data_IF_023141040391
#
_entry.id   IF_023141040391
#
_cell.length_a   1.000
_cell.length_b   1.000
_cell.length_c   1.000
_cell.angle_alpha   90.00
_cell.angle_beta   90.00
_cell.angle_gamma   90.00
#
_symmetry.space_group_name_H-M   'P 1'
#
loop_
_entity.id
_entity.type
_entity.pdbx_description
1 polymer ?
2 non-polymer ?
3 non-polymer ?
4 non-polymer ?
5 water ?
#
# COMPACT_ATOMS: atom_id res chain seq x y z
N UNK A 11 15.99 -0.18 30.84
CA UNK A 11 15.88 -1.44 30.11
C UNK A 11 14.42 -1.88 30.01
N UNK A 12 13.69 -1.86 31.11
CA UNK A 12 12.25 -2.13 31.11
C UNK A 12 11.52 -0.81 31.21
N UNK A 13 10.70 -0.51 30.20
CA UNK A 13 9.85 0.67 30.17
C UNK A 13 8.43 0.24 30.48
N UNK A 14 7.79 0.92 31.44
CA UNK A 14 6.41 0.68 31.78
C UNK A 14 5.62 1.94 31.49
N UNK A 15 4.55 1.81 30.70
CA UNK A 15 3.65 2.92 30.40
C UNK A 15 2.23 2.47 30.69
N UNK A 16 1.33 3.44 30.79
CA UNK A 16 -0.10 3.17 30.77
C UNK A 16 -0.60 3.55 29.39
N UNK A 17 -1.17 2.58 28.68
CA UNK A 17 -1.56 2.82 27.29
C UNK A 17 -3.02 2.49 27.08
N UNK A 18 -3.58 3.09 26.02
CA UNK A 18 -4.94 2.79 25.56
C UNK A 18 -4.90 1.69 24.52
N UNK A 19 -5.75 0.66 24.64
CA UNK A 19 -5.81 -0.37 23.58
C UNK A 19 -6.25 0.19 22.23
N UNK A 20 -5.66 -0.36 21.17
CA UNK A 20 -5.96 0.12 19.83
C UNK A 20 -7.42 -0.08 19.44
N UNK A 21 -8.03 -1.18 19.89
CA UNK A 21 -9.43 -1.44 19.61
C UNK A 21 -10.07 -2.09 20.83
N UNK A 22 -11.40 -2.07 20.86
CA UNK A 22 -12.15 -2.72 21.92
C UNK A 22 -12.41 -1.81 23.09
N UNK A 23 -12.57 -2.40 24.28
CA UNK A 23 -12.83 -1.60 25.49
C UNK A 23 -11.74 -0.57 25.70
N UNK A 24 -12.16 0.64 26.06
CA UNK A 24 -11.29 1.81 26.11
C UNK A 24 -10.45 1.89 27.38
N UNK A 25 -10.62 0.98 28.34
CA UNK A 25 -9.97 1.12 29.65
C UNK A 25 -8.45 1.08 29.49
N UNK A 26 -7.73 2.04 30.06
CA UNK A 26 -6.27 2.05 29.93
C UNK A 26 -5.62 0.88 30.67
N UNK A 27 -4.40 0.55 30.24
CA UNK A 27 -3.76 -0.67 30.69
C UNK A 27 -2.25 -0.48 30.82
N UNK A 28 -1.70 -0.99 31.92
CA UNK A 28 -0.25 -0.97 32.14
C UNK A 28 0.46 -1.95 31.20
N UNK A 29 1.43 -1.44 30.44
CA UNK A 29 2.16 -2.20 29.44
C UNK A 29 3.65 -1.99 29.67
N UNK A 30 4.41 -3.09 29.73
CA UNK A 30 5.86 -3.03 29.87
C UNK A 30 6.55 -3.65 28.66
N UNK A 31 7.64 -3.03 28.24
CA UNK A 31 8.40 -3.55 27.10
C UNK A 31 9.89 -3.29 27.30
N UNK A 32 10.71 -4.03 26.55
CA UNK A 32 12.15 -4.02 26.75
C UNK A 32 12.80 -4.27 25.39
N UNK A 33 14.15 -4.33 25.39
CA UNK A 33 14.91 -4.61 24.18
C UNK A 33 14.61 -3.63 23.04
N UNK A 34 14.33 -2.37 23.38
CA UNK A 34 14.01 -1.41 22.34
C UNK A 34 15.23 -1.06 21.51
N UNK A 35 15.04 -0.96 20.19
CA UNK A 35 16.09 -0.51 19.29
C UNK A 35 15.44 0.16 18.09
N UNK A 36 16.17 1.08 17.47
CA UNK A 36 15.65 1.82 16.33
C UNK A 36 15.71 0.93 15.09
N UNK A 37 14.59 0.80 14.40
CA UNK A 37 14.61 0.12 13.10
C UNK A 37 14.45 1.06 11.93
N UNK A 38 14.00 2.31 12.16
CA UNK A 38 13.95 3.29 11.10
C UNK A 38 13.62 4.69 11.61
N UNK A 39 14.21 5.71 10.99
CA UNK A 39 13.94 7.10 11.31
C UNK A 39 13.80 7.86 10.00
N UNK A 40 12.81 8.74 9.94
CA UNK A 40 12.70 9.64 8.79
C UNK A 40 11.51 10.58 8.88
N UNK A 41 10.95 10.94 7.72
CA UNK A 41 9.81 11.86 7.69
C UNK A 41 8.62 11.29 8.45
N UNK A 42 8.54 9.98 8.58
CA UNK A 42 7.46 9.32 9.32
C UNK A 42 7.64 9.39 10.83
N UNK A 43 8.78 9.87 11.32
CA UNK A 43 9.08 9.84 12.74
C UNK A 43 10.15 8.82 13.05
N UNK A 44 10.04 8.16 14.21
CA UNK A 44 10.95 7.07 14.57
C UNK A 44 10.14 5.82 14.84
N UNK A 45 10.53 4.70 14.24
CA UNK A 45 9.92 3.40 14.53
C UNK A 45 10.95 2.53 15.24
N UNK A 46 10.55 2.00 16.38
CA UNK A 46 11.39 1.13 17.20
C UNK A 46 10.88 -0.30 17.11
N UNK A 47 11.78 -1.24 17.34
CA UNK A 47 11.41 -2.59 17.69
C UNK A 47 11.50 -2.72 19.20
N UNK A 48 10.58 -3.46 19.80
CA UNK A 48 10.67 -3.75 21.23
C UNK A 48 10.05 -5.12 21.47
N UNK A 49 10.25 -5.63 22.69
CA UNK A 49 9.65 -6.87 23.13
C UNK A 49 8.70 -6.60 24.28
N UNK A 50 7.45 -7.05 24.14
CA UNK A 50 6.49 -6.99 25.22
C UNK A 50 6.94 -7.93 26.35
N UNK A 51 7.10 -7.38 27.56
CA UNK A 51 7.46 -8.22 28.70
C UNK A 51 6.41 -9.27 28.98
N UNK A 52 5.13 -8.87 28.94
CA UNK A 52 4.05 -9.78 29.32
C UNK A 52 4.09 -11.08 28.53
N UNK A 53 4.05 -10.96 27.21
CA UNK A 53 3.96 -12.12 26.33
C UNK A 53 5.27 -12.51 25.67
N UNK A 54 6.25 -11.61 25.61
CA UNK A 54 7.47 -11.89 24.88
C UNK A 54 7.41 -11.63 23.40
N UNK A 55 6.28 -11.13 22.88
CA UNK A 55 6.15 -10.83 21.46
C UNK A 55 6.91 -9.57 21.08
N UNK A 56 7.52 -9.59 19.91
CA UNK A 56 8.09 -8.38 19.34
C UNK A 56 6.96 -7.47 18.85
N UNK A 57 7.15 -6.17 19.00
CA UNK A 57 6.24 -5.16 18.51
C UNK A 57 7.06 -4.05 17.88
N UNK A 58 6.40 -3.23 17.06
CA UNK A 58 6.98 -1.99 16.59
C UNK A 58 6.33 -0.84 17.36
N UNK A 59 7.12 0.18 17.65
CA UNK A 59 6.60 1.38 18.31
C UNK A 59 6.96 2.56 17.42
N UNK A 60 5.92 3.21 16.89
CA UNK A 60 6.10 4.38 16.02
C UNK A 60 5.84 5.64 16.84
N UNK A 61 6.85 6.51 16.90
CA UNK A 61 6.82 7.70 17.74
C UNK A 61 6.79 8.93 16.85
N UNK A 62 5.78 9.78 17.04
CA UNK A 62 5.49 10.88 16.12
C UNK A 62 5.24 12.16 16.93
N UNK A 63 6.03 13.20 16.66
CA UNK A 63 5.81 14.50 17.28
C UNK A 63 4.46 15.04 16.86
N UNK A 64 3.67 15.53 17.83
CA UNK A 64 2.35 16.08 17.54
C UNK A 64 2.52 17.55 17.16
N UNK A 65 2.49 17.82 15.86
CA UNK A 65 2.78 19.13 15.29
C UNK A 65 1.53 19.63 14.57
N UNK A 66 0.91 20.69 15.11
CA UNK A 66 -0.33 21.19 14.52
C UNK A 66 -0.15 21.54 13.06
N UNK A 67 1.06 21.94 12.64
CA UNK A 67 1.27 22.41 11.28
C UNK A 67 1.19 21.31 10.24
N UNK A 68 1.24 20.04 10.65
CA UNK A 68 1.18 18.91 9.72
C UNK A 68 -0.05 18.06 10.01
N UNK A 69 -0.91 17.92 9.01
CA UNK A 69 -2.10 17.08 9.14
C UNK A 69 -1.71 15.62 9.26
N UNK A 70 -2.49 14.86 10.03
CA UNK A 70 -2.23 13.44 10.22
C UNK A 70 -3.39 12.74 10.90
N UNK A 71 -4.03 11.82 10.18
CA UNK A 71 -5.18 11.06 10.68
C UNK A 71 -4.82 9.63 11.07
N UNK A 72 -3.52 9.36 11.27
CA UNK A 72 -3.06 7.97 11.38
C UNK A 72 -3.73 7.24 12.54
N UNK A 73 -3.78 7.86 13.71
CA UNK A 73 -4.39 7.20 14.86
C UNK A 73 -5.88 6.99 14.64
N UNK A 74 -6.60 8.07 14.28
CA UNK A 74 -8.02 7.98 13.99
C UNK A 74 -8.33 6.82 13.05
N UNK A 75 -7.58 6.71 11.95
CA UNK A 75 -7.85 5.67 10.96
C UNK A 75 -7.51 4.29 11.51
N UNK A 76 -6.37 4.18 12.21
CA UNK A 76 -5.93 2.85 12.63
C UNK A 76 -6.82 2.26 13.72
N UNK A 77 -7.50 3.08 14.53
CA UNK A 77 -8.39 2.52 15.54
C UNK A 77 -9.63 1.90 14.91
N UNK A 78 -9.91 2.20 13.65
CA UNK A 78 -11.11 1.70 12.97
C UNK A 78 -10.84 0.42 12.18
N UNK A 79 -9.58 0.07 11.92
CA UNK A 79 -9.23 -0.96 10.95
C UNK A 79 -8.91 -2.28 11.62
N UNK A 80 -9.41 -3.37 11.03
CA UNK A 80 -9.17 -4.71 11.54
C UNK A 80 -9.18 -5.67 10.34
N UNK A 81 -7.98 -6.02 9.85
CA UNK A 81 -7.86 -6.81 8.63
C UNK A 81 -6.54 -7.58 8.64
N UNK A 82 -6.57 -8.82 8.16
CA UNK A 82 -5.38 -9.66 8.22
C UNK A 82 -4.23 -9.13 7.37
N UNK A 83 -4.47 -8.20 6.45
CA UNK A 83 -3.41 -7.65 5.62
C UNK A 83 -3.10 -6.20 5.95
N UNK A 84 -3.44 -5.75 7.15
CA UNK A 84 -3.08 -4.41 7.62
C UNK A 84 -2.49 -4.56 9.01
N UNK A 85 -1.37 -3.88 9.24
CA UNK A 85 -0.67 -3.99 10.52
C UNK A 85 -1.59 -3.53 11.65
N UNK A 86 -1.67 -4.33 12.71
CA UNK A 86 -2.63 -4.03 13.79
C UNK A 86 -2.05 -3.02 14.76
N UNK A 87 -2.89 -2.08 15.19
CA UNK A 87 -2.56 -1.18 16.28
C UNK A 87 -2.94 -1.84 17.60
N UNK A 88 -1.94 -2.14 18.43
CA UNK A 88 -2.14 -2.77 19.73
C UNK A 88 -2.49 -1.78 20.84
N UNK A 89 -1.69 -0.71 20.98
CA UNK A 89 -1.89 0.32 21.98
C UNK A 89 -1.42 1.66 21.45
N UNK A 90 -1.85 2.74 22.10
CA UNK A 90 -1.22 4.03 21.92
C UNK A 90 -1.11 4.75 23.26
N UNK A 91 -0.10 5.61 23.38
CA UNK A 91 0.08 6.44 24.56
C UNK A 91 0.87 7.69 24.16
N UNK A 92 0.69 8.75 24.95
CA UNK A 92 1.42 10.00 24.76
C UNK A 92 2.62 10.05 25.72
N UNK A 93 3.63 10.82 25.31
CA UNK A 93 4.89 10.88 26.02
C UNK A 93 5.58 12.19 25.69
N UNK A 94 6.59 12.53 26.50
CA UNK A 94 7.56 13.55 26.12
C UNK A 94 8.54 12.97 25.09
N UNK A 95 9.51 13.79 24.67
CA UNK A 95 10.52 13.33 23.74
C UNK A 95 11.66 14.30 23.47
N UNK A 96 12.06 14.41 22.19
CA UNK A 96 13.21 15.23 21.82
C UNK A 96 12.93 16.72 22.04
N UNK A 97 11.89 17.24 21.39
CA UNK A 97 11.49 18.64 21.59
C UNK A 97 10.95 18.79 23.01
N UNK A 98 11.68 19.51 23.85
CA UNK A 98 11.52 19.45 25.30
C UNK A 98 10.39 20.33 25.83
N UNK A 99 9.32 20.48 25.05
CA UNK A 99 8.09 21.05 25.57
C UNK A 99 6.88 20.59 24.78
N UNK A 100 7.03 19.59 23.92
CA UNK A 100 5.98 19.11 23.03
C UNK A 100 5.52 17.73 23.45
N UNK A 101 4.50 17.23 22.77
CA UNK A 101 3.88 15.95 23.08
C UNK A 101 4.08 15.00 21.91
N UNK A 102 4.43 13.77 22.21
CA UNK A 102 4.62 12.72 21.21
C UNK A 102 3.51 11.68 21.34
N UNK A 103 2.99 11.25 20.20
CA UNK A 103 2.11 10.09 20.13
C UNK A 103 2.97 8.86 19.87
N UNK A 104 2.70 7.77 20.61
CA UNK A 104 3.39 6.50 20.46
C UNK A 104 2.36 5.46 20.07
N UNK A 105 2.58 4.79 18.93
CA UNK A 105 1.72 3.73 18.43
C UNK A 105 2.44 2.41 18.61
N UNK A 106 1.86 1.50 19.39
CA UNK A 106 2.40 0.15 19.54
C UNK A 106 1.70 -0.74 18.52
N UNK A 107 2.45 -1.23 17.54
CA UNK A 107 1.90 -1.98 16.42
C UNK A 107 2.56 -3.34 16.30
N UNK A 108 1.96 -4.20 15.49
CA UNK A 108 2.56 -5.48 15.22
C UNK A 108 3.91 -5.30 14.56
N UNK A 109 4.84 -6.19 14.90
CA UNK A 109 6.15 -6.22 14.29
C UNK A 109 6.11 -7.26 13.18
N UNK A 110 6.58 -6.88 12.00
CA UNK A 110 6.62 -7.76 10.83
C UNK A 110 8.05 -7.67 10.26
N UNK A 111 8.75 -8.79 10.07
CA UNK A 111 10.22 -8.68 9.94
C UNK A 111 10.74 -8.10 8.63
N UNK A 112 10.05 -8.25 7.50
CA UNK A 112 10.64 -7.84 6.22
C UNK A 112 9.73 -6.84 5.51
N UNK A 113 10.23 -6.28 4.41
CA UNK A 113 9.41 -5.44 3.54
C UNK A 113 9.53 -5.88 2.10
N UNK A 114 8.50 -5.54 1.32
CA UNK A 114 8.53 -5.85 -0.11
C UNK A 114 9.73 -5.17 -0.77
N UNK A 115 10.08 -3.96 -0.34
CA UNK A 115 11.26 -3.27 -0.87
C UNK A 115 12.53 -4.09 -0.68
N UNK A 116 12.79 -4.56 0.55
CA UNK A 116 14.01 -5.31 0.82
C UNK A 116 14.00 -6.66 0.11
N UNK A 117 12.86 -7.35 0.10
CA UNK A 117 12.83 -8.66 -0.54
C UNK A 117 13.01 -8.52 -2.05
N UNK A 118 12.36 -7.52 -2.67
CA UNK A 118 12.54 -7.28 -4.10
C UNK A 118 13.98 -6.91 -4.42
N UNK A 119 14.56 -6.02 -3.62
CA UNK A 119 15.95 -5.64 -3.80
C UNK A 119 16.89 -6.85 -3.71
N UNK A 120 16.56 -7.82 -2.85
CA UNK A 120 17.42 -8.99 -2.72
C UNK A 120 17.58 -9.70 -4.07
N UNK A 121 16.47 -9.86 -4.80
CA UNK A 121 16.54 -10.47 -6.13
C UNK A 121 17.12 -9.49 -7.14
N UNK A 122 16.58 -8.27 -7.16
CA UNK A 122 17.01 -7.26 -8.13
C UNK A 122 18.51 -7.05 -8.12
N UNK A 123 19.11 -6.94 -6.93
CA UNK A 123 20.56 -6.72 -6.88
C UNK A 123 21.36 -7.94 -7.34
N UNK A 124 20.78 -9.13 -7.32
CA UNK A 124 21.40 -10.32 -7.90
C UNK A 124 21.00 -10.53 -9.37
N UNK A 125 20.45 -9.49 -10.01
CA UNK A 125 20.03 -9.56 -11.41
C UNK A 125 19.01 -10.67 -11.64
N UNK A 126 18.18 -10.91 -10.63
CA UNK A 126 17.03 -11.79 -10.68
C UNK A 126 15.78 -10.97 -10.41
N UNK A 127 14.63 -11.62 -10.46
CA UNK A 127 13.39 -10.98 -10.07
C UNK A 127 12.65 -11.90 -9.12
N UNK A 128 11.78 -11.29 -8.33
CA UNK A 128 11.00 -11.99 -7.33
C UNK A 128 10.25 -13.15 -7.99
N UNK A 129 10.36 -14.38 -7.47
CA UNK A 129 9.62 -15.50 -8.06
C UNK A 129 8.13 -15.18 -8.19
N UNK A 130 7.53 -15.71 -9.26
CA UNK A 130 6.19 -15.28 -9.67
C UNK A 130 5.14 -15.61 -8.61
N UNK A 131 5.29 -16.73 -7.90
CA UNK A 131 4.31 -17.08 -6.86
C UNK A 131 4.26 -16.00 -5.79
N UNK A 132 5.40 -15.39 -5.47
CA UNK A 132 5.40 -14.31 -4.48
C UNK A 132 4.85 -13.02 -5.06
N UNK A 133 5.05 -12.77 -6.36
CA UNK A 133 4.39 -11.62 -6.98
C UNK A 133 2.87 -11.76 -6.86
N UNK A 134 2.35 -12.96 -7.17
CA UNK A 134 0.92 -13.20 -7.03
C UNK A 134 0.48 -13.01 -5.58
N UNK A 135 1.15 -13.66 -4.65
CA UNK A 135 0.73 -13.60 -3.24
C UNK A 135 0.80 -12.19 -2.68
N UNK A 136 1.89 -11.46 -2.95
CA UNK A 136 2.02 -10.13 -2.34
C UNK A 136 1.04 -9.16 -2.97
N UNK A 137 0.98 -9.13 -4.30
CA UNK A 137 0.05 -8.22 -4.98
C UNK A 137 -1.38 -8.50 -4.57
N UNK A 138 -1.76 -9.79 -4.45
CA UNK A 138 -3.13 -10.12 -4.09
C UNK A 138 -3.49 -9.58 -2.71
N UNK A 139 -2.59 -9.77 -1.73
CA UNK A 139 -2.88 -9.31 -0.38
C UNK A 139 -2.89 -7.79 -0.31
N UNK A 140 -2.06 -7.12 -1.10
CA UNK A 140 -2.13 -5.66 -1.18
C UNK A 140 -3.49 -5.20 -1.72
N UNK A 141 -3.99 -5.85 -2.78
CA UNK A 141 -5.30 -5.46 -3.29
C UNK A 141 -6.41 -5.76 -2.27
N UNK A 142 -6.34 -6.88 -1.56
CA UNK A 142 -7.26 -7.10 -0.45
C UNK A 142 -7.20 -5.94 0.55
N UNK A 143 -5.99 -5.53 0.95
CA UNK A 143 -5.89 -4.50 1.97
C UNK A 143 -6.51 -3.21 1.46
N UNK A 144 -6.35 -2.94 0.17
CA UNK A 144 -6.91 -1.73 -0.43
C UNK A 144 -8.42 -1.82 -0.55
N UNK A 145 -8.95 -2.98 -0.97
CA UNK A 145 -10.40 -3.14 -0.99
C UNK A 145 -10.99 -2.89 0.40
N UNK A 146 -10.30 -3.35 1.46
CA UNK A 146 -10.81 -3.16 2.82
C UNK A 146 -10.90 -1.66 3.17
N UNK A 147 -9.79 -0.92 3.06
CA UNK A 147 -9.81 0.49 3.48
C UNK A 147 -10.71 1.32 2.55
N UNK A 148 -10.66 1.08 1.23
CA UNK A 148 -11.50 1.87 0.32
C UNK A 148 -12.98 1.71 0.63
N UNK A 149 -13.38 0.57 1.22
CA UNK A 149 -14.78 0.37 1.58
C UNK A 149 -15.24 1.34 2.66
N UNK A 150 -14.33 1.90 3.45
CA UNK A 150 -14.66 2.98 4.36
C UNK A 150 -14.44 4.34 3.73
N UNK A 151 -14.10 4.37 2.44
CA UNK A 151 -13.73 5.62 1.81
C UNK A 151 -12.37 6.12 2.19
N UNK A 152 -11.52 5.28 2.77
CA UNK A 152 -10.19 5.70 3.21
C UNK A 152 -9.20 5.43 2.09
N UNK A 153 -8.48 6.46 1.68
CA UNK A 153 -7.42 6.33 0.68
C UNK A 153 -6.07 6.41 1.39
N UNK A 154 -5.19 5.46 1.07
CA UNK A 154 -3.91 5.37 1.76
C UNK A 154 -2.97 6.51 1.35
N UNK A 155 -2.87 6.78 0.05
CA UNK A 155 -2.14 7.89 -0.56
C UNK A 155 -0.63 7.77 -0.41
N UNK A 156 -0.10 6.59 -0.08
CA UNK A 156 1.37 6.44 -0.05
C UNK A 156 1.73 4.97 -0.24
N UNK A 157 1.03 4.30 -1.16
CA UNK A 157 1.31 2.91 -1.49
C UNK A 157 2.67 2.82 -2.17
N UNK A 158 3.60 2.05 -1.60
CA UNK A 158 4.90 1.82 -2.22
C UNK A 158 5.56 0.62 -1.53
N UNK A 159 6.62 0.05 -2.10
CA UNK A 159 7.15 -1.20 -1.51
C UNK A 159 7.68 -1.04 -0.10
N UNK A 160 8.20 0.15 0.24
CA UNK A 160 8.71 0.39 1.58
C UNK A 160 7.61 0.32 2.64
N UNK A 161 6.34 0.48 2.24
CA UNK A 161 5.23 0.51 3.18
C UNK A 161 4.47 -0.80 3.20
N UNK A 162 5.05 -1.87 2.61
CA UNK A 162 4.44 -3.21 2.57
C UNK A 162 5.35 -4.14 3.35
N UNK A 163 4.89 -4.53 4.54
CA UNK A 163 5.63 -5.44 5.40
C UNK A 163 5.32 -6.87 5.01
N UNK A 164 6.29 -7.76 5.25
CA UNK A 164 6.20 -9.15 4.85
C UNK A 164 6.73 -10.06 5.94
N UNK A 165 6.02 -11.15 6.19
CA UNK A 165 6.56 -12.24 6.98
C UNK A 165 7.10 -13.29 6.01
N UNK A 166 8.42 -13.43 5.87
CA UNK A 166 8.95 -14.27 4.79
C UNK A 166 8.60 -15.75 4.92
N UNK A 167 8.32 -16.24 6.14
CA UNK A 167 8.04 -17.66 6.33
C UNK A 167 6.60 -18.01 5.96
N UNK A 168 5.64 -17.15 6.33
CA UNK A 168 4.22 -17.40 6.10
C UNK A 168 3.69 -16.71 4.84
N UNK A 169 4.49 -15.85 4.20
CA UNK A 169 4.12 -15.05 3.03
C UNK A 169 3.00 -14.06 3.33
N UNK A 170 2.72 -13.77 4.60
CA UNK A 170 1.70 -12.78 4.93
C UNK A 170 2.23 -11.38 4.63
N UNK A 171 1.41 -10.57 3.94
CA UNK A 171 1.73 -9.17 3.71
C UNK A 171 0.86 -8.30 4.60
N UNK A 172 1.44 -7.23 5.16
CA UNK A 172 0.67 -6.26 5.94
C UNK A 172 1.00 -4.84 5.48
N UNK A 173 -0.03 -4.13 5.05
CA UNK A 173 0.08 -2.71 4.75
C UNK A 173 0.32 -1.91 6.03
N UNK A 174 1.21 -0.92 5.94
CA UNK A 174 1.49 -0.05 7.08
C UNK A 174 1.64 1.40 6.61
N UNK A 175 1.91 2.26 7.59
CA UNK A 175 2.12 3.71 7.43
C UNK A 175 0.88 4.43 6.92
N UNK A 176 -0.03 4.78 7.83
CA UNK A 176 -1.20 5.55 7.44
C UNK A 176 -1.02 7.05 7.69
N UNK A 177 0.23 7.52 7.73
CA UNK A 177 0.53 8.91 7.98
C UNK A 177 0.04 9.87 6.90
N UNK A 178 -0.22 9.36 5.70
CA UNK A 178 -0.75 10.17 4.60
C UNK A 178 -2.22 9.88 4.32
N UNK A 179 -2.82 8.93 5.03
CA UNK A 179 -4.14 8.46 4.68
C UNK A 179 -5.20 9.49 5.03
N UNK A 180 -6.35 9.38 4.34
CA UNK A 180 -7.44 10.31 4.55
C UNK A 180 -8.74 9.69 4.07
N UNK A 181 -9.83 9.98 4.78
CA UNK A 181 -11.15 9.58 4.32
C UNK A 181 -11.60 10.59 3.27
N UNK A 182 -11.65 10.16 2.01
CA UNK A 182 -12.03 11.06 0.93
C UNK A 182 -13.54 11.27 0.93
N UNK A 183 -13.95 12.53 0.81
CA UNK A 183 -15.37 12.90 0.85
C UNK A 183 -15.67 13.69 -0.41
N UNK A 184 -16.65 13.23 -1.19
CA UNK A 184 -16.98 13.89 -2.45
C UNK A 184 -17.34 15.35 -2.20
N UNK A 185 -16.68 16.24 -2.95
CA UNK A 185 -16.90 17.67 -2.82
C UNK A 185 -15.95 18.40 -1.89
N UNK A 186 -15.12 17.69 -1.13
CA UNK A 186 -14.17 18.35 -0.23
C UNK A 186 -12.75 18.16 -0.76
N UNK A 187 -12.03 19.24 -1.09
CA UNK A 187 -10.77 19.08 -1.82
C UNK A 187 -9.70 18.38 -1.00
N UNK A 188 -8.78 17.74 -1.72
CA UNK A 188 -7.63 17.07 -1.12
C UNK A 188 -6.36 17.58 -1.76
N UNK A 189 -5.25 17.47 -1.03
CA UNK A 189 -3.99 18.04 -1.50
C UNK A 189 -3.44 17.21 -2.64
N UNK A 190 -2.82 17.90 -3.60
CA UNK A 190 -2.34 17.31 -4.85
C UNK A 190 -0.91 16.77 -4.77
N UNK A 192 0.99 14.68 -3.12
CA UNK A 192 0.84 13.59 -2.16
C UNK A 192 1.37 12.35 -2.87
N UNK A 193 1.64 11.29 -2.10
CA UNK A 193 2.22 10.05 -2.60
C UNK A 193 3.70 10.20 -2.90
N UNK A 194 4.48 9.15 -2.68
CA UNK A 194 5.88 9.15 -3.09
C UNK A 194 5.98 9.22 -4.61
N UNK A 195 6.91 10.05 -5.10
CA UNK A 195 6.99 10.42 -6.51
C UNK A 195 6.83 9.28 -7.51
N UNK A 196 7.63 8.22 -7.39
CA UNK A 196 7.59 7.15 -8.38
C UNK A 196 6.22 6.49 -8.47
N UNK A 197 5.43 6.53 -7.39
CA UNK A 197 4.17 5.82 -7.30
C UNK A 197 2.99 6.79 -7.41
N UNK A 198 3.27 8.05 -7.76
CA UNK A 198 2.25 9.11 -7.76
C UNK A 198 1.41 9.05 -9.03
N UNK A 199 0.09 8.96 -8.85
CA UNK A 199 -0.85 8.88 -9.97
C UNK A 199 -0.79 10.14 -10.82
N UNK A 200 -0.95 10.01 -12.14
CA UNK A 200 -0.79 11.18 -13.01
C UNK A 200 -1.79 12.30 -12.74
N UNK A 201 -3.00 11.98 -12.27
CA UNK A 201 -3.95 13.05 -11.97
C UNK A 201 -3.46 13.94 -10.84
N UNK A 202 -2.67 13.39 -9.92
CA UNK A 202 -2.04 14.21 -8.88
C UNK A 202 -0.99 15.13 -9.47
N UNK A 203 -0.21 14.63 -10.43
CA UNK A 203 0.77 15.48 -11.11
C UNK A 203 0.06 16.61 -11.85
N UNK A 204 -1.13 16.34 -12.39
CA UNK A 204 -1.90 17.38 -13.07
C UNK A 204 -2.66 18.27 -12.09
N UNK A 205 -2.35 18.16 -10.79
CA UNK A 205 -2.86 19.09 -9.80
C UNK A 205 -4.29 18.86 -9.38
N UNK A 206 -4.83 17.65 -9.58
CA UNK A 206 -6.21 17.39 -9.22
C UNK A 206 -6.37 17.37 -7.71
N UNK A 207 -7.43 18.03 -7.23
CA UNK A 207 -7.77 18.00 -5.83
C UNK A 207 -9.07 17.25 -5.57
N UNK A 208 -9.71 16.75 -6.64
CA UNK A 208 -10.95 16.00 -6.55
C UNK A 208 -10.74 14.52 -6.86
N UNK A 209 -9.50 14.05 -6.74
CA UNK A 209 -9.19 12.65 -7.02
C UNK A 209 -9.90 11.70 -6.06
N UNK A 210 -9.73 10.40 -6.33
CA UNK A 210 -10.46 9.34 -5.64
C UNK A 210 -9.46 8.27 -5.21
N UNK A 211 -10.01 7.21 -4.63
CA UNK A 211 -9.22 6.07 -4.16
C UNK A 211 -8.42 5.40 -5.26
N UNK A 212 -8.77 5.63 -6.53
CA UNK A 212 -8.04 4.97 -7.62
C UNK A 212 -6.59 5.42 -7.72
N UNK A 213 -6.19 6.50 -7.03
CA UNK A 213 -4.76 6.83 -7.01
C UNK A 213 -3.96 5.73 -6.31
N UNK A 214 -4.58 5.03 -5.34
CA UNK A 214 -3.89 3.88 -4.72
C UNK A 214 -3.73 2.73 -5.71
N UNK A 215 -4.68 2.59 -6.64
CA UNK A 215 -4.59 1.49 -7.61
C UNK A 215 -3.45 1.76 -8.59
N UNK A 216 -3.29 3.01 -9.03
CA UNK A 216 -2.12 3.37 -9.82
C UNK A 216 -0.83 3.01 -9.08
N UNK A 217 -0.70 3.43 -7.83
CA UNK A 217 0.49 3.11 -7.05
C UNK A 217 0.70 1.59 -6.98
N UNK A 218 -0.39 0.83 -6.79
CA UNK A 218 -0.27 -0.63 -6.75
C UNK A 218 0.22 -1.16 -8.09
N UNK A 219 -0.26 -0.55 -9.19
CA UNK A 219 0.26 -0.92 -10.51
C UNK A 219 1.74 -0.64 -10.64
N UNK A 220 2.20 0.49 -10.11
CA UNK A 220 3.64 0.77 -10.07
C UNK A 220 4.41 -0.29 -9.28
N UNK A 221 3.85 -0.76 -8.15
CA UNK A 221 4.49 -1.83 -7.39
C UNK A 221 4.58 -3.12 -8.22
N UNK A 222 3.46 -3.52 -8.84
CA UNK A 222 3.48 -4.74 -9.65
C UNK A 222 4.52 -4.65 -10.76
N UNK A 223 4.50 -3.57 -11.55
CA UNK A 223 5.48 -3.42 -12.63
C UNK A 223 6.91 -3.47 -12.08
N UNK A 224 7.12 -2.91 -10.89
CA UNK A 224 8.46 -2.90 -10.31
C UNK A 224 8.91 -4.29 -9.90
N UNK A 225 7.99 -5.10 -9.34
CA UNK A 225 8.29 -6.50 -9.05
C UNK A 225 8.56 -7.32 -10.31
N UNK A 226 7.95 -6.95 -11.45
CA UNK A 226 8.23 -7.67 -12.68
C UNK A 226 9.52 -7.20 -13.32
N UNK A 227 9.85 -5.91 -13.18
CA UNK A 227 10.99 -5.29 -13.85
C UNK A 227 12.28 -5.43 -13.08
N UNK A 228 12.21 -5.40 -11.74
CA UNK A 228 13.40 -5.32 -10.93
C UNK A 228 13.84 -3.91 -10.60
N UNK A 229 13.08 -2.89 -11.03
CA UNK A 229 13.37 -1.50 -10.72
C UNK A 229 12.11 -0.69 -10.95
N UNK A 230 12.01 0.52 -10.37
CA UNK A 230 10.80 1.32 -10.58
C UNK A 230 10.51 1.54 -12.05
N UNK A 231 9.23 1.41 -12.42
CA UNK A 231 8.90 1.59 -13.82
C UNK A 231 8.93 3.07 -14.21
N UNK A 232 8.71 3.98 -13.26
CA UNK A 232 8.61 5.42 -13.56
C UNK A 232 9.52 6.21 -12.62
N UNK A 233 10.85 6.18 -12.85
CA UNK A 233 11.78 6.84 -11.91
C UNK A 233 12.00 8.33 -12.22
N UNK A 234 10.99 9.15 -11.93
CA UNK A 234 11.10 10.57 -12.24
C UNK A 234 12.07 11.27 -11.32
N UNK A 235 12.76 12.29 -11.88
CA UNK A 235 13.72 13.11 -11.16
C UNK A 235 13.08 14.30 -10.45
N UNK A 236 11.79 14.52 -10.63
CA UNK A 236 11.11 15.70 -10.13
C UNK A 236 9.61 15.46 -10.26
N UNK A 237 8.83 16.27 -9.57
CA UNK A 237 7.39 16.18 -9.74
C UNK A 237 6.97 16.29 -11.19
N UNK A 238 7.62 17.19 -11.94
CA UNK A 238 7.27 17.39 -13.35
C UNK A 238 7.84 16.26 -14.21
N UNK A 239 9.11 15.91 -13.99
CA UNK A 239 9.72 14.84 -14.78
C UNK A 239 9.05 13.49 -14.53
N UNK A 240 8.34 13.34 -13.41
CA UNK A 240 7.61 12.11 -13.20
C UNK A 240 6.59 11.88 -14.31
N UNK A 241 5.97 12.96 -14.79
CA UNK A 241 5.04 12.82 -15.91
C UNK A 241 5.77 12.39 -17.17
N UNK A 242 6.95 12.98 -17.42
CA UNK A 242 7.71 12.62 -18.61
C UNK A 242 8.02 11.13 -18.59
N UNK A 243 8.35 10.59 -17.41
CA UNK A 243 8.66 9.17 -17.33
C UNK A 243 7.45 8.30 -17.64
N UNK A 244 6.27 8.69 -17.14
CA UNK A 244 5.05 7.97 -17.44
C UNK A 244 4.78 8.01 -18.94
N UNK A 245 4.91 9.20 -19.55
CA UNK A 245 4.59 9.34 -20.96
C UNK A 245 5.48 8.44 -21.79
N UNK A 246 6.76 8.32 -21.44
CA UNK A 246 7.66 7.51 -22.24
C UNK A 246 7.35 6.01 -22.17
N UNK A 247 6.33 5.60 -21.42
CA UNK A 247 5.79 4.25 -21.47
C UNK A 247 4.39 4.25 -22.06
N UNK A 248 3.46 4.98 -21.43
CA UNK A 248 2.07 4.96 -21.85
C UNK A 248 1.80 5.79 -23.09
N UNK A 249 2.76 6.56 -23.58
CA UNK A 249 2.49 7.52 -24.62
C UNK A 249 1.86 8.79 -24.09
N UNK A 250 1.89 9.83 -24.91
CA UNK A 250 1.31 11.11 -24.54
C UNK A 250 -0.18 10.97 -24.25
N UNK A 251 -0.67 11.46 -23.11
CA UNK A 251 -2.11 11.37 -22.86
C UNK A 251 -2.91 12.20 -23.85
N UNK A 252 -4.08 11.71 -24.21
CA UNK A 252 -4.93 12.51 -25.10
C UNK A 252 -5.63 13.60 -24.31
N UNK A 253 -6.26 14.51 -25.05
CA UNK A 253 -7.01 15.59 -24.41
C UNK A 253 -8.13 15.04 -23.53
N UNK A 254 -8.80 13.97 -23.97
CA UNK A 254 -9.89 13.43 -23.17
C UNK A 254 -9.36 12.77 -21.90
N UNK A 255 -8.22 12.08 -22.00
CA UNK A 255 -7.64 11.48 -20.80
C UNK A 255 -7.24 12.57 -19.80
N UNK A 256 -6.67 13.68 -20.29
CA UNK A 256 -6.35 14.78 -19.39
C UNK A 256 -7.62 15.33 -18.74
N UNK A 257 -8.71 15.45 -19.53
CA UNK A 257 -9.99 15.89 -18.97
C UNK A 257 -10.50 14.96 -17.90
N UNK A 258 -10.21 13.66 -18.01
CA UNK A 258 -10.61 12.74 -16.96
C UNK A 258 -9.71 12.87 -15.75
N UNK A 259 -8.46 13.31 -15.95
CA UNK A 259 -7.52 13.46 -14.85
C UNK A 259 -7.71 14.78 -14.12
N UNK A 260 -7.81 15.88 -14.85
CA UNK A 260 -8.13 17.18 -14.27
C UNK A 260 -8.74 18.05 -15.35
N UNK A 261 -10.03 18.35 -15.26
CA UNK A 261 -10.68 19.15 -16.32
C UNK A 261 -10.02 20.47 -16.61
N UNK A 262 -9.24 21.02 -15.67
CA UNK A 262 -8.68 22.36 -15.84
C UNK A 262 -7.36 22.39 -16.58
N UNK A 263 -6.83 21.23 -17.01
CA UNK A 263 -5.53 21.19 -17.66
C UNK A 263 -5.57 20.53 -19.04
N UNK A 264 -6.74 20.43 -19.68
CA UNK A 264 -6.82 19.70 -20.95
C UNK A 264 -6.05 20.39 -22.08
N UNK A 265 -5.92 21.72 -22.03
CA UNK A 265 -5.13 22.40 -23.04
C UNK A 265 -3.64 22.07 -22.96
N UNK A 266 -3.20 21.30 -21.96
CA UNK A 266 -1.82 20.83 -21.84
C UNK A 266 -1.26 20.39 -23.19
N UNK A 267 -0.09 20.91 -23.52
CA UNK A 267 0.60 20.58 -24.76
C UNK A 267 1.89 19.85 -24.43
N UNK A 268 2.14 18.75 -25.13
CA UNK A 268 3.34 17.93 -24.95
C UNK A 268 3.61 17.22 -26.26
N UNK A 269 4.87 16.97 -26.60
CA UNK A 269 5.16 16.29 -27.87
C UNK A 269 4.48 14.93 -27.96
N UNK A 270 4.08 14.58 -29.19
CA UNK A 270 3.37 13.34 -29.45
C UNK A 270 4.34 12.17 -29.39
N UNK A 271 4.16 11.30 -28.40
CA UNK A 271 4.98 10.12 -28.21
C UNK A 271 4.04 8.93 -28.10
N UNK A 272 4.25 7.91 -28.92
CA UNK A 272 3.36 6.75 -28.88
C UNK A 272 3.78 5.79 -27.78
N UNK A 273 2.80 5.05 -27.25
CA UNK A 273 3.04 4.13 -26.15
C UNK A 273 4.07 3.08 -26.52
N UNK A 274 4.81 2.64 -25.55
CA UNK A 274 5.67 1.47 -25.74
C UNK A 274 4.87 0.20 -25.48
N UNK A 275 4.93 -0.77 -26.39
CA UNK A 275 4.12 -1.99 -26.22
C UNK A 275 4.38 -2.62 -24.86
N UNK A 276 3.29 -2.96 -24.17
CA UNK A 276 3.42 -3.57 -22.85
C UNK A 276 4.30 -4.81 -22.88
N UNK A 277 4.21 -5.62 -23.93
CA UNK A 277 5.00 -6.85 -23.99
C UNK A 277 6.49 -6.59 -24.16
N UNK A 278 6.88 -5.37 -24.52
CA UNK A 278 8.29 -5.02 -24.62
C UNK A 278 8.75 -4.18 -23.43
N UNK A 279 7.83 -3.72 -22.58
CA UNK A 279 8.24 -3.09 -21.34
C UNK A 279 8.91 -4.10 -20.42
N UNK A 280 8.38 -5.32 -20.36
CA UNK A 280 8.90 -6.36 -19.48
C UNK A 280 9.69 -7.38 -20.27
N UNK A 281 10.52 -8.16 -19.55
CA UNK A 281 11.39 -9.11 -20.24
C UNK A 281 10.57 -10.28 -20.81
N UNK A 282 11.11 -10.98 -21.81
CA UNK A 282 10.29 -11.97 -22.56
C UNK A 282 9.57 -12.99 -21.69
N UNK A 283 10.15 -13.43 -20.58
CA UNK A 283 9.55 -14.52 -19.80
C UNK A 283 8.56 -14.02 -18.75
N UNK A 284 8.24 -12.74 -18.75
CA UNK A 284 7.23 -12.22 -17.83
C UNK A 284 5.89 -12.88 -18.14
N UNK A 285 5.16 -13.37 -17.14
CA UNK A 285 3.89 -14.05 -17.42
C UNK A 285 2.91 -13.08 -18.06
N UNK A 286 2.33 -13.45 -19.21
CA UNK A 286 1.45 -12.49 -19.91
C UNK A 286 0.28 -12.02 -19.06
N UNK A 287 -0.24 -12.86 -18.15
CA UNK A 287 -1.31 -12.41 -17.27
C UNK A 287 -0.87 -11.26 -16.38
N UNK A 288 0.39 -11.26 -15.93
CA UNK A 288 0.86 -10.15 -15.09
C UNK A 288 0.94 -8.85 -15.89
N UNK A 289 1.37 -8.94 -17.14
CA UNK A 289 1.38 -7.79 -18.04
C UNK A 289 -0.04 -7.30 -18.26
N UNK A 290 -0.96 -8.22 -18.60
CA UNK A 290 -2.35 -7.88 -18.80
C UNK A 290 -2.90 -7.10 -17.60
N UNK A 291 -2.70 -7.64 -16.40
CA UNK A 291 -3.14 -6.97 -15.17
C UNK A 291 -2.51 -5.58 -15.05
N UNK A 292 -1.21 -5.50 -15.28
CA UNK A 292 -0.54 -4.20 -15.19
C UNK A 292 -1.19 -3.19 -16.15
N UNK A 293 -1.56 -3.62 -17.37
CA UNK A 293 -2.15 -2.68 -18.32
C UNK A 293 -3.50 -2.14 -17.86
N UNK A 294 -4.20 -2.83 -16.98
CA UNK A 294 -5.49 -2.36 -16.49
C UNK A 294 -5.39 -1.59 -15.17
N UNK A 295 -4.19 -1.44 -14.62
CA UNK A 295 -3.92 -0.62 -13.44
C UNK A 295 -3.29 0.71 -13.83
N UNK A 296 -2.29 0.67 -14.72
CA UNK A 296 -1.53 1.86 -15.11
C UNK A 296 -2.21 2.48 -16.33
N UNK A 297 -3.39 3.06 -16.08
CA UNK A 297 -4.18 3.78 -17.07
C UNK A 297 -4.32 5.23 -16.66
N UNK A 298 -4.26 6.14 -17.66
CA UNK A 298 -4.40 7.57 -17.38
C UNK A 298 -5.76 7.88 -16.78
N UNK A 299 -6.83 7.41 -17.41
CA UNK A 299 -8.20 7.69 -16.99
C UNK A 299 -8.48 7.02 -15.65
N UNK A 300 -8.66 7.77 -14.57
CA UNK A 300 -8.73 7.13 -13.24
C UNK A 300 -9.90 6.17 -13.11
N UNK A 301 -11.05 6.49 -13.70
CA UNK A 301 -12.20 5.58 -13.64
C UNK A 301 -12.01 4.31 -14.47
N UNK A 302 -11.01 4.25 -15.35
CA UNK A 302 -10.78 3.04 -16.15
C UNK A 302 -9.99 1.98 -15.40
N UNK A 303 -9.28 2.36 -14.36
CA UNK A 303 -8.46 1.42 -13.61
C UNK A 303 -9.35 0.39 -12.92
N UNK A 304 -8.81 -0.82 -12.72
CA UNK A 304 -9.56 -1.80 -11.95
C UNK A 304 -9.74 -1.31 -10.53
N UNK A 305 -10.86 -1.70 -9.91
CA UNK A 305 -10.98 -1.54 -8.46
C UNK A 305 -10.14 -2.63 -7.78
N UNK A 306 -9.75 -2.43 -6.51
CA UNK A 306 -8.99 -3.48 -5.82
C UNK A 306 -9.70 -4.83 -5.82
N UNK A 307 -11.01 -4.86 -5.55
CA UNK A 307 -11.74 -6.12 -5.54
C UNK A 307 -11.77 -6.76 -6.93
N UNK A 308 -11.90 -5.95 -7.98
CA UNK A 308 -11.77 -6.46 -9.35
C UNK A 308 -10.37 -7.02 -9.62
N UNK A 309 -9.34 -6.33 -9.10
CA UNK A 309 -7.97 -6.82 -9.27
C UNK A 309 -7.79 -8.20 -8.60
N UNK A 310 -8.24 -8.34 -7.35
CA UNK A 310 -8.20 -9.64 -6.67
C UNK A 310 -8.79 -10.74 -7.54
N UNK A 311 -9.83 -10.42 -8.28
CA UNK A 311 -10.54 -11.38 -9.11
C UNK A 311 -9.84 -11.65 -10.44
N UNK A 312 -8.76 -10.95 -10.72
CA UNK A 312 -8.10 -11.08 -12.02
C UNK A 312 -7.50 -12.48 -12.20
N UNK A 313 -7.44 -12.91 -13.47
CA UNK A 313 -6.95 -14.25 -13.80
C UNK A 313 -5.51 -14.46 -13.39
N UNK A 314 -4.74 -13.37 -13.24
CA UNK A 314 -3.37 -13.48 -12.73
C UNK A 314 -3.32 -14.19 -11.38
N UNK A 315 -4.36 -14.06 -10.56
CA UNK A 315 -4.38 -14.66 -9.23
C UNK A 315 -5.07 -16.02 -9.18
N UNK A 316 -5.41 -16.62 -10.35
CA UNK A 316 -6.15 -17.89 -10.34
C UNK A 316 -5.37 -18.99 -9.61
N UNK A 317 -4.04 -19.00 -9.75
CA UNK A 317 -3.26 -20.05 -9.08
C UNK A 317 -3.48 -20.04 -7.57
N UNK A 318 -3.65 -18.86 -6.97
CA UNK A 318 -3.91 -18.77 -5.53
C UNK A 318 -5.23 -19.40 -5.14
N UNK A 319 -6.18 -19.50 -6.07
CA UNK A 319 -7.47 -20.12 -5.78
C UNK A 319 -7.47 -21.61 -6.07
N UNK A 320 -6.36 -22.14 -6.58
CA UNK A 320 -6.22 -23.59 -6.78
C UNK A 320 -6.13 -24.28 -5.43
N UNK A 321 -6.95 -25.32 -5.19
CA UNK A 321 -6.89 -26.00 -3.87
C UNK A 321 -5.55 -26.65 -3.55
N UNK A 322 -4.68 -26.88 -4.55
CA UNK A 322 -3.43 -27.58 -4.31
C UNK A 322 -2.22 -26.65 -4.27
N UNK A 323 -2.44 -25.34 -4.36
CA UNK A 323 -1.32 -24.42 -4.34
C UNK A 323 -0.61 -24.49 -3.00
N UNK A 324 0.71 -24.34 -3.01
CA UNK A 324 1.50 -24.37 -1.80
C UNK A 324 2.61 -23.32 -1.90
N UNK A 325 3.08 -22.87 -0.74
CA UNK A 325 4.25 -22.02 -0.73
C UNK A 325 5.45 -22.84 -1.20
N UNK A 326 6.46 -22.19 -1.81
CA UNK A 326 7.68 -22.94 -2.18
C UNK A 326 8.29 -23.69 -0.99
N UNK A 327 8.28 -23.09 0.20
CA UNK A 327 8.82 -23.83 1.33
C UNK A 327 7.92 -24.96 1.79
N UNK A 328 6.90 -25.38 1.03
CA UNK A 328 6.05 -26.49 1.40
C UNK A 328 4.87 -26.16 2.28
N UNK A 329 4.86 -25.00 2.95
CA UNK A 329 3.75 -24.66 3.82
C UNK A 329 2.51 -24.28 3.01
N UNK A 330 1.37 -24.22 3.70
CA UNK A 330 0.16 -23.73 3.08
C UNK A 330 0.26 -22.23 2.83
N UNK A 331 -0.51 -21.75 1.83
CA UNK A 331 -0.63 -20.33 1.61
C UNK A 331 -1.29 -19.69 2.82
N UNK A 332 -1.09 -18.40 3.04
CA UNK A 332 -1.82 -17.74 4.13
C UNK A 332 -3.30 -17.60 3.82
N UNK A 333 -4.06 -17.03 4.77
CA UNK A 333 -5.49 -16.79 4.55
C UNK A 333 -5.66 -15.85 3.36
N UNK A 334 -6.52 -16.26 2.42
CA UNK A 334 -6.74 -15.49 1.20
C UNK A 334 -8.22 -15.28 0.87
N UNK A 335 -9.13 -16.05 1.49
CA UNK A 335 -10.53 -16.05 1.09
C UNK A 335 -11.50 -15.72 2.21
N UNK A 336 -11.01 -15.39 3.40
CA UNK A 336 -11.89 -15.07 4.52
C UNK A 336 -12.45 -13.64 4.36
N UNK A 337 -13.17 -13.43 3.27
CA UNK A 337 -13.74 -12.12 2.99
C UNK A 337 -14.92 -11.84 3.91
N UNK A 338 -15.03 -10.58 4.34
CA UNK A 338 -16.16 -10.13 5.12
C UNK A 338 -17.11 -9.32 4.26
N UNK A 339 -18.31 -9.09 4.79
CA UNK A 339 -19.29 -8.28 4.08
C UNK A 339 -18.75 -6.90 3.79
N UNK A 340 -18.18 -6.25 4.81
CA UNK A 340 -17.56 -4.93 4.62
C UNK A 340 -16.56 -4.96 3.47
N UNK A 341 -15.80 -6.05 3.37
CA UNK A 341 -14.72 -6.15 2.40
C UNK A 341 -15.26 -6.35 0.99
N UNK A 342 -16.36 -7.07 0.86
CA UNK A 342 -17.00 -7.33 -0.43
C UNK A 342 -17.99 -6.25 -0.84
N UNK A 343 -18.14 -5.19 -0.04
CA UNK A 343 -19.30 -4.32 -0.18
C UNK A 343 -19.30 -3.53 -1.49
N UNK A 344 -18.14 -3.29 -2.11
CA UNK A 344 -18.15 -2.54 -3.37
C UNK A 344 -18.80 -3.36 -4.49
N UNK A 345 -18.73 -4.69 -4.42
CA UNK A 345 -19.30 -5.53 -5.46
C UNK A 345 -19.61 -6.90 -4.90
N UNK A 346 -20.70 -7.04 -4.13
CA UNK A 346 -20.93 -8.28 -3.37
C UNK A 346 -20.99 -9.51 -4.26
N UNK A 347 -21.59 -9.43 -5.46
CA UNK A 347 -21.61 -10.64 -6.32
C UNK A 347 -20.25 -11.21 -6.62
N UNK A 348 -19.17 -10.43 -6.48
CA UNK A 348 -17.84 -10.93 -6.84
C UNK A 348 -17.40 -12.10 -5.98
N UNK A 349 -18.05 -12.30 -4.82
CA UNK A 349 -17.70 -13.39 -3.93
C UNK A 349 -17.62 -14.73 -4.66
N UNK A 350 -18.47 -14.95 -5.67
CA UNK A 350 -18.50 -16.23 -6.35
C UNK A 350 -17.23 -16.52 -7.14
N UNK A 351 -16.45 -15.48 -7.47
CA UNK A 351 -15.13 -15.68 -8.05
C UNK A 351 -14.04 -15.67 -6.98
N UNK A 352 -14.19 -14.77 -6.01
CA UNK A 352 -13.12 -14.57 -5.02
C UNK A 352 -13.04 -15.74 -4.04
N UNK A 353 -14.18 -16.34 -3.70
CA UNK A 353 -14.16 -17.41 -2.70
C UNK A 353 -14.34 -18.73 -3.43
N UNK A 354 -13.28 -19.50 -3.61
CA UNK A 354 -13.38 -20.73 -4.40
C UNK A 354 -14.24 -21.77 -3.71
N UNK A 355 -14.82 -22.72 -4.47
CA UNK A 355 -15.70 -23.72 -3.86
C UNK A 355 -15.10 -24.47 -2.68
N UNK A 356 -13.78 -24.71 -2.69
CA UNK A 356 -13.17 -25.45 -1.60
C UNK A 356 -13.04 -24.65 -0.30
N UNK A 357 -13.25 -23.34 -0.34
CA UNK A 357 -13.16 -22.52 0.87
C UNK A 357 -14.49 -21.83 1.17
#
# INVERSE_FOLDING_TARGET
MKVSRDKDGSKVTTVVATPGQGPDRPQEVSYTDTKVIGNGSFGVVYQAKLCDSGELVAIKKVLQDKRFKNRELQIMRKLDHCNIVRLRYFFYSSGEKKDEVYLNLVLDYVPETVYRVARHYSRAKQTLPVIYVKLYMYQLFRSLAYIHSFGICHRDIKPQNLLLDPDTAVLKLCDFGSAKQLVRGEPNVSXICSRYYRAPELIFGATDYTSSIDVWSAGCVLAELLLGQPIFPGDSGVDQLVEIIKVLGTPTREQIREMNPNYTEFKFPQIKAHPWTKVFRPRTPPEAIALCSRLLEYTPTARLTPLEACAHSFFDELRDPNVKLPNGRDTPALFNFTTQELSSNPPLATILIPPHARAHHHHHH
#
